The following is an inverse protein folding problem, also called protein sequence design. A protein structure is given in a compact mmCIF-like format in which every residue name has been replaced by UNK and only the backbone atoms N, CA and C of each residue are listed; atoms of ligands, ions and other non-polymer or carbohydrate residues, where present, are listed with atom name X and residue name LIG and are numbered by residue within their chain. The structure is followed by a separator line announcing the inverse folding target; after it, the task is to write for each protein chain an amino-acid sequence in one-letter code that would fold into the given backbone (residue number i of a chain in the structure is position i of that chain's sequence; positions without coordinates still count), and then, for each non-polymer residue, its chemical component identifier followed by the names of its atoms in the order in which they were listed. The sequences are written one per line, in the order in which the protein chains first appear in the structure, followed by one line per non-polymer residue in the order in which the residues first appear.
data_IF_513720421329
#
_entry.id   IF_513720421329
#
_cell.length_a   1.000
_cell.length_b   1.000
_cell.length_c   1.000
_cell.angle_alpha   90.00
_cell.angle_beta   90.00
_cell.angle_gamma   90.00
#
_symmetry.space_group_name_H-M   'P 1'
#
loop_
_entity.id
_entity.type
_entity.pdbx_description
1 polymer ?
#
# COMPACT_ATOMS: atom_id res chain seq x y z
N UNK A 1 -22.93 10.99 4.41
CA UNK A 1 -22.41 9.59 4.39
C UNK A 1 -20.70 10.14 3.79
N UNK A 2 -19.61 9.85 4.61
CA UNK A 2 -18.29 9.97 4.07
C UNK A 2 -18.26 8.45 3.13
N UNK A 3 -17.53 8.85 2.02
CA UNK A 3 -17.17 8.26 0.79
C UNK A 3 -16.05 6.81 1.16
N UNK A 4 -16.12 5.90 1.35
CA UNK A 4 -15.07 5.17 2.04
C UNK A 4 -14.42 4.52 0.05
N UNK A 5 -13.34 4.63 0.15
CA UNK A 5 -12.85 3.68 -0.70
C UNK A 5 -13.25 2.00 -1.13
N UNK A 6 -13.63 1.46 -1.96
CA UNK A 6 -13.59 -0.22 -2.23
C UNK A 6 -12.22 -0.42 -2.35
N UNK A 7 -11.70 -0.90 -2.00
CA UNK A 7 -10.11 -1.58 -2.07
C UNK A 7 -10.52 -3.15 -2.44
N UNK A 8 -11.33 -3.64 -2.10
CA UNK A 8 -11.72 -4.76 -2.57
C UNK A 8 -11.94 -4.96 -4.41
N UNK A 9 -12.60 -3.73 -5.20
CA UNK A 9 -12.93 -3.63 -6.38
C UNK A 9 -11.80 -3.43 -6.84
N UNK A 10 -10.75 -2.39 -6.24
CA UNK A 10 -9.60 -2.28 -6.89
C UNK A 10 -8.58 -3.52 -7.70
N UNK A 11 -8.58 -3.96 -6.33
CA UNK A 11 -7.69 -5.64 -6.21
C UNK A 11 -8.70 -6.38 -7.42
N UNK A 12 -9.68 -6.40 -7.39
CA UNK A 12 -10.33 -7.62 -8.61
C UNK A 12 -9.93 -6.89 -9.97
N UNK A 13 -9.86 -5.78 -10.21
CA UNK A 13 -9.63 -4.98 -10.99
C UNK A 13 -8.13 -5.22 -11.97
N UNK A 14 -7.47 -5.08 -10.79
CA UNK A 14 -6.31 -5.45 -11.12
C UNK A 14 -5.57 -6.65 -11.39
N UNK A 15 -6.32 -8.13 -10.64
CA UNK A 15 -5.77 -9.24 -10.65
C UNK A 15 -6.64 -9.18 -12.22
N UNK A 16 -7.08 -9.06 -12.65
CA UNK A 16 -8.23 -9.03 -14.17
C UNK A 16 -6.72 -9.02 -15.27
N UNK A 17 -5.69 -8.69 -15.11
CA UNK A 17 -4.20 -8.12 -15.36
C UNK A 17 -3.31 -9.60 -15.55
N UNK A 18 -3.64 -10.37 -14.63
CA UNK A 18 -2.70 -11.40 -13.98
C UNK A 18 -2.87 -11.34 -12.61
N UNK A 19 -1.55 -12.60 -11.82
CA UNK A 19 -1.42 -12.41 -10.69
C UNK A 19 -0.60 -11.48 -10.06
N UNK A 20 -1.06 -10.87 -9.03
CA UNK A 20 -0.70 -9.86 -8.44
C UNK A 20 0.21 -10.52 -7.41
N UNK A 21 1.60 -10.12 -8.06
CA UNK A 21 2.94 -10.47 -7.12
C UNK A 21 3.22 -9.73 -6.21
N UNK A 22 2.69 -8.53 -5.75
CA UNK A 22 3.26 -7.51 -5.01
C UNK A 22 1.80 -6.77 -4.44
N UNK A 23 1.61 -6.42 -2.99
CA UNK A 23 0.64 -5.66 -2.85
C UNK A 23 0.97 -4.93 -1.42
N UNK A 24 1.26 -3.65 -1.59
CA UNK A 24 1.71 -2.77 -0.33
C UNK A 24 0.74 -1.68 -0.21
N UNK A 25 0.40 -1.42 1.28
CA UNK A 25 0.11 -0.24 1.50
C UNK A 25 1.14 0.65 2.76
N UNK A 26 1.19 1.90 2.34
CA UNK A 26 2.41 2.50 2.86
C UNK A 26 0.98 3.95 3.70
N UNK A 27 1.06 3.47 4.81
CA UNK A 27 0.49 5.00 6.06
C UNK A 27 1.34 4.61 7.19
N UNK A 28 0.95 5.56 7.76
CA UNK A 28 0.61 5.73 9.24
C UNK A 28 -0.85 4.81 10.04
N UNK A 29 -0.30 2.99 10.04
CA UNK A 29 -1.56 2.69 10.70
C UNK A 29 -1.84 2.88 11.60
N UNK A 30 -1.11 3.66 12.32
CA UNK A 30 -1.70 4.25 14.01
C UNK A 30 -2.70 4.98 14.08
N UNK A 31 -2.85 5.96 12.81
CA UNK A 31 -4.30 6.68 12.73
C UNK A 31 -5.13 6.45 12.28
N UNK A 32 -6.22 6.49 13.00
CA UNK A 32 -7.96 6.25 13.20
C UNK A 32 -8.09 5.91 11.79
N UNK A 33 -7.87 7.58 11.28
CA UNK A 33 -8.70 7.53 9.57
C UNK A 33 -7.79 6.65 8.66
N UNK A 34 -7.03 5.61 8.83
CA UNK A 34 -5.77 4.71 7.92
C UNK A 34 -6.65 3.49 8.69
N UNK A 35 -7.05 3.68 10.14
CA UNK A 35 -7.32 2.01 10.38
C UNK A 35 -8.50 1.21 9.88
N UNK A 36 -9.92 2.83 9.81
CA UNK A 36 -10.90 2.31 8.96
C UNK A 36 -10.79 1.26 8.10
N UNK A 37 -9.86 1.34 6.99
CA UNK A 37 -9.71 0.60 5.73
C UNK A 37 -8.60 -1.10 6.21
N UNK A 38 -8.21 -1.02 7.33
CA UNK A 38 -7.12 -2.26 7.81
C UNK A 38 -8.16 -3.55 7.48
N UNK A 39 -9.74 -3.59 7.61
CA UNK A 39 -10.32 -4.78 7.31
C UNK A 39 -10.49 -5.43 6.11
N UNK A 40 -10.32 -4.14 5.20
CA UNK A 40 -10.26 -4.64 3.46
C UNK A 40 -9.38 -4.79 2.96
N UNK A 41 -7.75 -4.29 3.51
CA UNK A 41 -6.56 -4.35 3.05
C UNK A 41 -6.22 -6.06 3.96
N UNK A 42 -6.35 -6.33 5.07
CA UNK A 42 -5.83 -7.51 5.93
C UNK A 42 -6.70 -8.57 4.64
N UNK A 43 -7.64 -8.42 4.68
CA UNK A 43 -8.74 -9.25 3.79
C UNK A 43 -8.50 -9.83 2.03
N UNK A 44 -7.30 -8.81 2.04
CA UNK A 44 -6.57 -8.95 0.18
C UNK A 44 -5.47 -9.61 0.65
N UNK A 45 -4.54 -9.72 1.67
CA UNK A 45 -3.24 -9.95 2.10
C UNK A 45 -2.52 -8.87 1.75
N UNK A 46 -3.46 -7.64 1.57
CA UNK A 46 -1.62 -6.38 1.52
C UNK A 46 -1.16 -6.01 2.52
N UNK A 47 0.47 -6.08 2.38
CA UNK A 47 0.98 -5.67 3.72
C UNK A 47 0.74 -4.23 3.58
N UNK A 48 0.81 -4.17 5.21
CA UNK A 48 0.71 -2.93 5.86
C UNK A 48 2.23 -2.25 6.31
N UNK A 49 2.65 -1.51 5.39
CA UNK A 49 4.13 -0.64 5.75
C UNK A 49 3.44 0.41 6.44
N UNK A 50 3.88 0.13 7.80
CA UNK A 50 4.19 1.12 8.67
C UNK A 50 4.68 2.65 8.44
N UNK A 51 4.27 3.62 8.53
CA UNK A 51 5.29 4.88 8.70
C UNK A 51 4.65 5.69 9.83
N UNK A 52 6.26 5.95 10.24
CA UNK A 52 6.33 6.52 11.49
C UNK A 52 6.28 8.22 11.33
N UNK A 53 5.58 9.25 11.74
CA UNK A 53 5.73 10.05 11.63
C UNK A 53 7.32 10.79 11.83
N UNK A 54 8.01 11.25 10.53
CA UNK A 54 9.41 11.87 10.65
C UNK A 54 9.25 13.63 11.06
N UNK A 55 9.09 13.93 12.45
CA UNK A 55 8.97 15.09 12.98
C UNK A 55 9.16 16.18 12.15
N UNK A 56 8.40 17.07 11.96
CA UNK A 56 7.83 18.51 11.12
C UNK A 56 7.56 18.56 9.60
N UNK A 57 8.45 17.58 8.87
CA UNK A 57 8.96 17.73 7.40
C UNK A 57 8.64 16.30 6.53
N UNK A 58 7.93 15.39 7.39
CA UNK A 58 7.50 13.54 6.84
C UNK A 58 6.57 13.68 5.89
N UNK A 59 5.77 14.81 5.08
CA UNK A 59 5.00 14.84 4.39
C UNK A 59 5.11 14.05 3.01
N UNK A 60 6.18 14.09 2.93
CA UNK A 60 6.64 12.71 1.40
C UNK A 60 7.66 11.53 1.79
N UNK A 61 6.93 11.02 3.47
CA UNK A 61 7.87 9.55 3.66
C UNK A 61 6.77 8.19 3.61
N UNK A 62 6.16 8.38 2.93
CA UNK A 62 5.16 7.52 1.89
C UNK A 62 5.22 7.00 0.32
N UNK A 63 6.09 8.25 -0.15
CA UNK A 63 6.37 8.36 -1.81
C UNK A 63 7.95 8.02 -1.75
N UNK A 64 8.47 8.31 -0.83
CA UNK A 64 10.46 8.49 -1.11
C UNK A 64 9.79 6.68 -0.81
N UNK A 65 9.54 5.87 0.42
CA UNK A 65 9.38 4.54 0.90
C UNK A 65 8.78 3.74 -0.27
N UNK A 66 7.62 4.23 -1.19
CA UNK A 66 7.05 3.72 -2.03
C UNK A 66 8.38 3.50 -3.30
N UNK A 67 9.07 4.36 -3.52
CA UNK A 67 9.92 4.02 -4.63
C UNK A 67 11.17 3.34 -4.53
N UNK A 68 11.61 3.79 -3.31
CA UNK A 68 12.30 2.65 -2.64
C UNK A 68 12.05 1.56 -2.86
N UNK A 69 11.09 0.91 -2.09
CA UNK A 69 10.78 -0.73 -2.10
C UNK A 69 10.63 -1.08 -3.54
N UNK A 70 9.87 -0.04 -4.54
CA UNK A 70 9.58 -0.40 -5.81
C UNK A 70 10.73 -0.91 -6.69
N UNK A 71 12.41 0.41 -6.72
CA UNK A 71 13.24 0.26 -6.86
C UNK A 71 13.89 -1.09 -6.47
N UNK A 72 13.80 -1.54 -5.24
CA UNK A 72 14.40 -3.08 -4.55
C UNK A 72 13.45 -3.57 -5.63
N UNK A 73 12.43 -4.13 -5.52
CA UNK A 73 11.53 -5.31 -5.94
C UNK A 73 11.95 -5.04 -7.44
N UNK A 74 12.40 -4.18 -8.27
CA UNK A 74 12.82 -4.24 -9.69
C UNK A 74 14.34 -4.97 -9.81
N UNK A 75 14.87 -5.09 -8.98
CA UNK A 75 16.39 -5.82 -8.83
C UNK A 75 15.87 -7.23 -8.42
N UNK A 76 14.63 -7.04 -7.53
CA UNK A 76 14.54 -8.60 -6.83
C UNK A 76 14.21 -9.97 -7.40
N UNK A 77 13.20 -9.39 -8.38
CA UNK A 77 11.89 -9.65 -9.10
C UNK A 77 12.40 -9.56 -10.79
N UNK A 78 13.11 -10.74 -11.47
CA UNK A 78 13.45 -10.67 -12.68
C UNK A 78 12.74 -10.31 -13.85
N UNK A 79 11.55 -11.18 -13.55
CA UNK A 79 10.43 -10.88 -14.16
C UNK A 79 9.46 -9.24 -14.15
N UNK A 80 9.72 -8.73 -13.73
CA UNK A 80 9.34 -7.21 -13.70
C UNK A 80 9.72 -6.32 -14.36
N UNK A 81 10.12 -6.69 -15.07
CA UNK A 81 10.53 -5.45 -16.56
C UNK A 81 10.92 -6.35 -18.14
#
# INVERSE_FOLDING_TARGET
ARATVDVGAIIDFASSFGTLVLTRAYADWSAEINAGYRGQLVGRAVDLVQLFPAAAYGKNGADIRLAVDTVEDMFRLPDLT
#
